data_IF_962512400115
#
_entry.id   IF_962512400115
#
_cell.length_a   1.000
_cell.length_b   1.000
_cell.length_c   1.000
_cell.angle_alpha   90.00
_cell.angle_beta   90.00
_cell.angle_gamma   90.00
#
_symmetry.space_group_name_H-M   'P 1'
#
loop_
_entity.id
_entity.type
_entity.pdbx_description
1 polymer ?
#
# COMPACT_ATOMS: atom_id res chain seq x y z
N UNK A 1 6.70 -5.96 9.17
CA UNK A 1 7.76 -6.66 7.65
C UNK A 1 7.11 -6.10 6.93
N UNK A 2 7.88 -5.56 5.99
CA UNK A 2 7.40 -5.38 4.54
C UNK A 2 7.11 -6.77 3.93
N UNK A 3 6.03 -6.77 3.39
CA UNK A 3 5.58 -8.02 2.14
C UNK A 3 5.53 -7.93 0.90
N UNK A 4 4.89 -6.27 0.19
CA UNK A 4 4.96 -6.29 -0.96
C UNK A 4 4.93 -4.51 -1.12
N UNK A 5 5.10 -4.29 -2.05
CA UNK A 5 4.64 -2.45 -2.59
C UNK A 5 4.26 -2.78 -4.18
N UNK A 6 4.01 -1.67 -4.37
CA UNK A 6 3.70 -1.22 -5.60
C UNK A 6 4.01 0.52 -5.44
N UNK A 7 4.42 0.65 -6.51
CA UNK A 7 4.28 2.18 -6.93
C UNK A 7 3.20 3.30 -7.77
N UNK A 8 2.81 4.26 -7.26
CA UNK A 8 1.93 4.67 -8.36
C UNK A 8 2.43 5.58 -9.78
N UNK A 9 1.64 5.45 -10.31
CA UNK A 9 1.69 5.77 -11.93
C UNK A 9 2.97 6.81 -12.62
N UNK A 10 2.81 7.81 -11.55
CA UNK A 10 4.13 9.12 -11.14
C UNK A 10 5.04 8.30 -10.81
N UNK A 11 5.37 7.52 -10.09
CA UNK A 11 6.51 7.02 -9.12
C UNK A 11 6.64 8.30 -7.91
N UNK A 12 5.90 8.99 -7.46
CA UNK A 12 6.00 10.00 -6.58
C UNK A 12 5.45 8.97 -5.33
N UNK A 13 4.73 8.07 -5.17
CA UNK A 13 4.48 7.48 -3.93
C UNK A 13 4.28 6.09 -4.40
N UNK A 14 4.55 5.17 -2.75
CA UNK A 14 4.97 3.71 -2.73
C UNK A 14 3.45 3.44 -1.65
N UNK A 15 3.08 2.08 -2.03
CA UNK A 15 1.93 1.34 -0.78
C UNK A 15 2.98 0.34 -0.79
N UNK A 16 2.80 0.04 0.43
CA UNK A 16 3.43 -1.21 1.30
C UNK A 16 2.27 -2.16 1.99
N UNK A 17 2.37 -3.30 1.96
CA UNK A 17 1.58 -3.84 2.74
C UNK A 17 2.09 -4.57 3.74
N UNK A 18 1.87 -4.81 5.19
CA UNK A 18 3.07 -5.46 6.04
C UNK A 18 2.38 -6.31 6.52
N UNK A 19 2.93 -7.16 7.34
CA UNK A 19 2.78 -8.50 7.74
C UNK A 19 2.17 -8.51 9.00
N UNK A 20 1.99 -7.12 9.56
CA UNK A 20 0.60 -7.15 10.81
C UNK A 20 -0.67 -6.88 10.31
N UNK A 21 -0.93 -6.55 8.91
CA UNK A 21 -2.31 -6.53 8.17
C UNK A 21 -2.37 -4.77 8.00
N UNK A 22 -1.37 -4.20 8.44
CA UNK A 22 -1.41 -2.84 7.89
C UNK A 22 -1.15 -2.65 6.55
N UNK A 23 -1.50 -1.42 5.85
CA UNK A 23 -1.06 -0.38 4.84
C UNK A 23 -0.52 0.81 5.06
N UNK A 24 0.83 1.11 4.14
CA UNK A 24 1.46 2.06 4.52
C UNK A 24 1.34 2.90 2.90
N UNK A 25 1.55 4.31 3.19
CA UNK A 25 1.10 4.99 1.42
C UNK A 25 2.56 5.72 2.20
N UNK A 26 3.81 5.86 1.18
CA UNK A 26 4.90 6.67 1.28
C UNK A 26 4.89 7.72 -0.11
N UNK A 27 5.47 8.72 0.23
CA UNK A 27 5.41 9.85 -0.31
C UNK A 27 7.20 9.84 -0.67
N UNK A 28 7.37 10.22 -2.66
CA UNK A 28 8.74 10.05 -2.70
C UNK A 28 9.13 11.23 -3.31
N UNK A 29 10.13 11.90 -2.86
CA UNK A 29 10.92 13.06 -3.00
C UNK A 29 12.61 12.50 -3.33
N UNK A 30 12.62 13.50 -3.93
CA UNK A 30 14.64 13.23 -4.69
C UNK A 30 15.26 13.16 -3.56
N UNK A 31 14.52 13.60 -2.27
CA UNK A 31 16.30 13.84 -1.14
C UNK A 31 15.43 12.78 0.21
N UNK A 32 14.11 12.44 0.42
CA UNK A 32 13.75 12.19 1.46
C UNK A 32 11.89 11.84 1.18
N UNK A 33 12.01 10.60 2.05
CA UNK A 33 10.63 9.66 2.05
C UNK A 33 9.86 10.22 3.24
N UNK A 34 8.72 10.05 3.42
CA UNK A 34 7.95 10.32 4.32
C UNK A 34 6.41 9.31 4.01
N UNK A 35 5.71 8.80 5.30
CA UNK A 35 4.75 8.37 5.20
C UNK A 35 3.27 9.33 5.49
N UNK A 36 2.84 9.16 4.21
CA UNK A 36 1.25 10.45 4.31
C UNK A 36 0.51 9.55 4.98
N UNK A 37 0.22 8.18 4.65
CA UNK A 37 -0.93 7.73 5.90
C UNK A 37 -0.30 5.85 5.85
N UNK A 38 -0.57 5.30 7.72
CA UNK A 38 -1.13 4.36 7.93
C UNK A 38 -2.54 4.07 8.32
N UNK A 39 -2.60 2.59 7.82
CA UNK A 39 -4.22 2.05 8.66
C UNK A 39 -3.90 0.72 8.71
N UNK A 40 -4.59 0.44 9.79
CA UNK A 40 -5.12 -1.32 9.76
C UNK A 40 -5.89 -1.88 8.55
N UNK A 41 -5.25 -2.66 7.80
CA UNK A 41 -6.70 -2.79 6.58
C UNK A 41 -7.12 -4.73 6.78
N UNK A 42 -6.45 -5.19 7.29
CA UNK A 42 -6.33 -6.78 7.23
C UNK A 42 -6.17 -7.20 8.95
N UNK A 43 -6.71 -8.04 9.66
CA UNK A 43 -6.01 -8.51 10.47
C UNK A 43 -5.27 -9.34 10.46
N UNK A 44 -4.78 -9.88 9.36
CA UNK A 44 -3.83 -10.33 8.59
C UNK A 44 -2.82 -10.23 8.02
N UNK A 45 -1.69 -10.89 7.58
CA UNK A 45 -0.69 -9.99 6.38
C UNK A 45 -1.39 -9.91 5.15
N UNK A 46 -0.52 -8.69 4.68
CA UNK A 46 -0.96 -8.09 3.65
C UNK A 46 -0.02 -8.38 2.64
N UNK A 47 -0.51 -9.10 1.40
CA UNK A 47 0.19 -9.71 0.15
C UNK A 47 0.36 -9.17 -0.80
N UNK A 48 -0.80 -8.21 -0.90
CA UNK A 48 -0.68 -7.28 -2.22
C UNK A 48 -1.59 -6.06 -1.92
N UNK A 49 -0.85 -5.54 -2.61
CA UNK A 49 -1.20 -3.77 -2.63
C UNK A 49 -0.90 -3.54 -4.12
N UNK A 50 -2.05 -2.74 -4.69
CA UNK A 50 -2.11 -2.16 -6.59
C UNK A 50 -2.64 -0.82 -6.69
N UNK A 51 -1.87 -0.18 -6.65
CA UNK A 51 -2.42 1.36 -7.25
C UNK A 51 -3.48 1.00 -8.71
N UNK A 52 -4.17 1.70 -8.47
CA UNK A 52 -5.26 1.74 -9.76
C UNK A 52 -4.89 2.60 -10.57
N UNK A 53 -4.18 2.29 -12.00
CA UNK A 53 -3.58 3.10 -12.91
C UNK A 53 -4.72 4.01 -13.71
N UNK A 54 -6.12 4.05 -13.18
CA UNK A 54 -6.41 4.89 -14.08
C UNK A 54 -7.43 5.78 -12.82
N UNK A 55 -6.87 5.45 -11.38
CA UNK A 55 -7.84 6.25 -10.68
C UNK A 55 -6.55 6.00 -9.55
N UNK A 56 -5.44 7.00 -9.40
CA UNK A 56 -4.09 6.90 -8.80
C UNK A 56 -4.72 7.13 -7.16
N UNK A 57 -5.78 7.58 -6.77
CA UNK A 57 -5.93 8.10 -5.50
C UNK A 57 -6.47 6.50 -4.85
N UNK A 58 -6.82 5.55 -5.37
CA UNK A 58 -7.12 4.03 -5.62
C UNK A 58 -5.78 2.88 -5.14
N UNK A 59 -6.14 2.15 -4.29
CA UNK A 59 -5.04 1.29 -3.61
C UNK A 59 -5.95 -0.03 -3.27
N UNK A 60 -6.19 -1.01 -4.03
CA UNK A 60 -6.50 -2.47 -3.85
C UNK A 60 -5.43 -3.29 -2.98
N UNK A 61 -6.17 -3.88 -2.16
CA UNK A 61 -5.06 -4.74 -0.59
C UNK A 61 -5.65 -6.28 -1.04
N UNK A 62 -4.80 -7.06 -1.25
CA UNK A 62 -5.29 -8.56 -0.50
C UNK A 62 -4.22 -9.35 0.34
N UNK A 63 -5.52 -9.81 1.38
CA UNK A 63 -4.55 -10.52 2.45
C UNK A 63 -5.32 -12.18 2.76
N UNK A 64 -4.94 -12.48 3.64
CA UNK A 64 -5.61 -14.32 4.06
C UNK A 64 -6.89 -14.40 4.40
N UNK A 65 -7.44 -13.38 5.03
CA UNK A 65 -8.61 -12.87 5.20
C UNK A 65 -9.72 -13.46 3.98
N UNK A 66 -9.04 -13.57 2.97
CA UNK A 66 -10.18 -13.71 1.50
C UNK A 66 -10.83 -12.10 1.55
N UNK A 67 -10.75 -11.20 1.82
CA UNK A 67 -11.14 -9.96 1.54
C UNK A 67 -10.79 -9.11 0.90
N UNK A 68 -11.16 -8.62 -0.25
CA UNK A 68 -11.31 -7.28 -1.33
C UNK A 68 -11.49 -5.98 -0.50
N UNK A 69 -10.33 -5.11 -0.06
CA UNK A 69 -10.73 -3.85 0.16
C UNK A 69 -10.14 -2.97 -1.05
N UNK A 70 -10.71 -1.85 -0.80
CA UNK A 70 -10.31 -0.53 -1.56
C UNK A 70 -10.49 0.95 -0.83
#
# INVERSE_FOLDING_TARGET
>A
MCLCLDWNPSATSISTGLSDGSVLLISIDKTKTSILQEWKAHDFEVWATSFDTDQPHLVYIGSDDCKFKG
#
